data_IF_801238818557
#
_entry.id   IF_801238818557
#
_cell.length_a   1.000
_cell.length_b   1.000
_cell.length_c   1.000
_cell.angle_alpha   90.00
_cell.angle_beta   90.00
_cell.angle_gamma   90.00
#
_symmetry.space_group_name_H-M   'P 1'
#
loop_
_entity.id
_entity.type
_entity.pdbx_description
1 polymer ?
#
# COMPACT_ATOMS: atom_id res chain seq x y z
N UNK A 1 8.62 7.49 -8.32
CA UNK A 1 8.64 6.14 -7.73
C UNK A 1 8.34 5.42 -8.99
N UNK A 2 8.44 3.74 -8.69
CA UNK A 2 8.45 2.34 -10.01
C UNK A 2 7.45 2.24 -10.24
N UNK A 3 7.05 2.10 -11.46
CA UNK A 3 6.20 1.61 -11.75
C UNK A 3 5.45 -0.03 -11.97
N UNK A 4 4.87 -0.24 -11.21
CA UNK A 4 4.76 -1.64 -10.46
C UNK A 4 3.92 -2.66 -11.99
N UNK A 5 3.97 -2.11 -13.06
CA UNK A 5 3.65 -2.85 -14.04
C UNK A 5 4.89 -3.17 -15.04
N UNK A 6 6.03 -2.27 -15.12
CA UNK A 6 7.59 -2.72 -15.76
C UNK A 6 8.51 -2.32 -14.60
N UNK A 7 8.21 -1.95 -13.54
CA UNK A 7 9.85 -1.91 -12.78
C UNK A 7 10.29 0.33 -13.25
N UNK A 8 9.69 0.37 -14.33
CA UNK A 8 10.60 2.03 -14.79
C UNK A 8 10.12 3.13 -14.16
N UNK A 9 11.10 3.94 -13.67
CA UNK A 9 10.60 5.27 -12.52
C UNK A 9 9.92 6.12 -13.41
N UNK A 10 8.79 6.63 -12.80
CA UNK A 10 7.86 7.43 -13.08
C UNK A 10 8.35 8.45 -12.22
N UNK A 11 8.15 9.78 -12.75
CA UNK A 11 8.37 11.24 -12.48
C UNK A 11 7.40 11.92 -12.47
N UNK A 12 6.50 11.53 -13.58
CA UNK A 12 5.04 12.17 -13.79
C UNK A 12 4.01 11.88 -12.90
N UNK A 13 3.21 13.24 -12.36
CA UNK A 13 2.62 13.12 -11.69
C UNK A 13 1.26 13.44 -11.90
N UNK A 14 0.04 12.59 -12.14
CA UNK A 14 -1.29 13.11 -12.91
C UNK A 14 -2.30 13.73 -11.65
N UNK A 15 -2.11 13.41 -10.52
CA UNK A 15 -3.01 13.74 -9.04
C UNK A 15 -2.65 13.73 -7.90
N UNK A 16 -3.25 14.27 -6.81
CA UNK A 16 -2.62 13.75 -5.41
C UNK A 16 -3.91 13.38 -5.00
N UNK A 17 -4.49 12.51 -3.94
CA UNK A 17 -5.98 12.67 -3.54
C UNK A 17 -5.67 11.91 -2.01
N UNK A 18 -6.64 12.24 -1.47
CA UNK A 18 -6.48 11.60 0.22
C UNK A 18 -7.20 10.07 0.19
N UNK A 19 -5.87 9.47 0.81
CA UNK A 19 -6.19 7.66 1.15
C UNK A 19 -6.64 7.73 2.90
N UNK A 20 -7.38 7.28 3.09
CA UNK A 20 -7.71 6.68 4.33
C UNK A 20 -8.03 5.00 4.73
N UNK A 21 -6.72 4.75 5.99
CA UNK A 21 -5.98 3.88 5.78
C UNK A 21 -6.57 3.41 7.49
N UNK A 22 -7.15 2.28 7.44
CA UNK A 22 -7.29 1.79 9.65
C UNK A 22 -5.41 1.49 10.02
N UNK A 23 -5.47 1.74 10.99
CA UNK A 23 -4.02 1.45 11.39
C UNK A 23 -4.68 0.63 12.72
N UNK A 24 -3.09 0.34 13.41
CA UNK A 24 -3.39 -0.33 15.04
C UNK A 24 -4.05 0.47 15.98
N UNK A 25 -5.10 0.12 17.04
CA UNK A 25 -5.88 0.50 17.74
C UNK A 25 -4.42 1.02 18.84
N UNK A 26 -4.76 2.34 19.14
CA UNK A 26 -3.98 2.69 20.23
C UNK A 26 -4.92 3.14 21.66
N UNK A 27 -4.70 2.82 22.58
CA UNK A 27 -5.63 2.67 23.93
C UNK A 27 -7.01 2.33 23.61
N UNK A 28 -6.89 1.18 23.24
CA UNK A 28 -8.37 0.76 22.51
C UNK A 28 -9.08 1.57 21.73
N UNK A 29 -8.87 2.63 20.89
CA UNK A 29 -9.29 3.53 19.61
C UNK A 29 -9.03 3.20 18.94
N UNK A 30 -9.88 3.25 17.69
CA UNK A 30 -9.81 2.87 16.60
C UNK A 30 -8.85 4.51 15.74
N UNK A 31 -8.17 3.74 15.01
CA UNK A 31 -6.96 4.97 14.56
C UNK A 31 -6.95 5.17 12.90
N UNK A 32 -7.30 5.78 12.54
CA UNK A 32 -7.07 6.18 10.97
C UNK A 32 -6.08 7.20 10.47
N UNK A 33 -4.70 6.85 9.53
CA UNK A 33 -4.01 7.82 9.07
C UNK A 33 -4.65 8.23 7.34
N UNK A 34 -4.29 9.69 7.81
CA UNK A 34 -5.21 10.72 6.66
C UNK A 34 -4.00 10.70 5.63
N UNK A 35 -3.43 10.07 4.48
CA UNK A 35 -2.65 10.72 3.74
C UNK A 35 -2.86 10.92 2.33
N UNK A 36 -2.20 12.14 2.60
CA UNK A 36 -2.32 12.35 0.96
C UNK A 36 -1.09 11.86 -0.10
N UNK A 37 -1.47 11.23 -1.18
CA UNK A 37 -0.49 10.39 -1.65
C UNK A 37 -0.38 10.79 -3.37
N UNK A 38 0.86 11.13 -4.08
CA UNK A 38 1.04 11.15 -5.33
C UNK A 38 -0.03 9.60 -6.31
N UNK A 39 -0.29 10.34 -7.31
CA UNK A 39 -0.86 9.72 -8.44
C UNK A 39 -0.25 9.69 -9.44
N UNK A 40 0.79 8.73 -9.82
CA UNK A 40 1.74 8.70 -11.23
C UNK A 40 1.21 7.84 -12.47
N UNK A 41 1.94 8.65 -13.06
CA UNK A 41 1.51 8.07 -15.00
C UNK A 41 2.63 7.50 -15.33
N UNK A 42 2.78 6.08 -15.85
CA UNK A 42 3.79 5.31 -16.46
C UNK A 42 3.73 5.75 -18.00
N UNK A 43 4.57 6.23 -18.64
CA UNK A 43 5.23 6.74 -19.33
C UNK A 43 5.81 5.77 -20.85
N UNK A 44 5.74 4.65 -20.15
CA UNK A 44 6.67 3.36 -20.87
C UNK A 44 5.59 3.11 -22.20
N UNK A 45 5.57 2.87 -23.31
CA UNK A 45 4.82 2.61 -24.23
C UNK A 45 4.25 1.11 -24.20
N UNK A 46 5.07 0.31 -23.48
CA UNK A 46 4.07 -1.28 -23.51
C UNK A 46 3.68 -1.41 -22.66
N UNK A 47 3.51 -0.27 -21.44
CA UNK A 47 3.15 -1.29 -20.14
C UNK A 47 1.55 -0.82 -20.29
N UNK A 48 0.86 -1.47 -19.57
CA UNK A 48 -0.27 -1.73 -19.34
C UNK A 48 -0.59 -0.82 -17.80
N UNK A 49 0.00 -0.67 -17.18
CA UNK A 49 -0.27 0.20 -16.44
C UNK A 49 0.04 1.65 -16.71
N UNK A 50 -1.03 2.14 -16.42
CA UNK A 50 -1.17 3.75 -17.12
C UNK A 50 -0.98 4.48 -16.02
N UNK A 51 -1.34 3.98 -14.88
CA UNK A 51 -1.64 5.27 -13.50
C UNK A 51 -1.45 4.30 -12.29
N UNK A 52 -0.89 4.37 -11.37
CA UNK A 52 -0.31 3.81 -10.32
C UNK A 52 -0.44 4.69 -8.83
N UNK A 53 -0.58 4.60 -7.37
CA UNK A 53 -0.11 5.12 -6.73
C UNK A 53 1.00 4.77 -5.70
N UNK A 54 1.32 6.38 -5.47
CA UNK A 54 1.78 6.26 -4.83
C UNK A 54 2.44 5.30 -3.49
N UNK A 55 3.38 4.63 -3.03
CA UNK A 55 4.09 3.86 -1.42
C UNK A 55 4.55 4.30 -1.31
N UNK A 56 4.37 4.55 -0.19
CA UNK A 56 5.06 5.06 1.40
C UNK A 56 5.15 3.18 1.60
N UNK A 57 6.59 3.94 2.06
CA UNK A 57 7.37 2.39 2.61
C UNK A 57 7.17 2.23 3.80
N UNK A 58 6.80 0.98 4.67
CA UNK A 58 6.37 0.30 5.83
C UNK A 58 5.20 1.28 6.32
N UNK A 59 4.41 1.80 5.73
CA UNK A 59 3.00 2.51 5.84
C UNK A 59 1.74 1.35 4.66
N UNK A 60 1.93 1.38 3.22
CA UNK A 60 1.47 1.04 2.66
C UNK A 60 1.51 0.08 1.62
N UNK A 61 0.60 -0.92 1.77
CA UNK A 61 0.85 -1.76 0.23
C UNK A 61 -0.83 -1.61 -0.77
N UNK A 62 0.17 -1.92 -1.89
CA UNK A 62 -0.89 -1.79 -3.28
C UNK A 62 -2.34 -2.43 -3.08
N UNK A 63 -3.35 -1.69 -3.21
CA UNK A 63 -4.84 -2.07 -2.89
C UNK A 63 -5.45 -2.24 -1.42
N UNK A 64 -4.32 -1.71 -0.18
CA UNK A 64 -4.36 -1.79 0.92
C UNK A 64 -5.59 -1.05 1.45
N UNK A 65 -6.15 -0.95 2.52
CA UNK A 65 -7.44 -0.35 3.19
C UNK A 65 -6.66 0.05 5.04
N UNK A 66 -5.63 -0.16 4.95
CA UNK A 66 -4.77 -0.99 5.86
C UNK A 66 -3.34 -0.68 6.30
N UNK A 67 -3.08 0.09 7.26
CA UNK A 67 -1.19 -0.19 7.41
C UNK A 67 -0.61 -1.35 7.43
N UNK A 68 0.37 -1.63 6.64
CA UNK A 68 1.38 -2.69 6.78
C UNK A 68 1.19 -2.90 8.04
N UNK A 69 1.59 -2.32 9.50
CA UNK A 69 1.19 -2.91 10.70
C UNK A 69 0.14 -3.56 11.00
N UNK A 70 -0.84 -2.53 10.75
CA UNK A 70 -2.34 -3.53 10.88
C UNK A 70 -2.08 -4.63 10.21
N UNK A 71 -1.99 -4.63 9.06
CA UNK A 71 -2.32 -6.08 8.11
C UNK A 71 -1.31 -7.04 8.56
N UNK A 72 0.02 -6.41 9.52
CA UNK A 72 0.66 -7.59 9.83
C UNK A 72 0.15 -8.24 11.00
N UNK A 73 -0.43 -7.50 11.90
CA UNK A 73 -0.94 -7.88 13.17
C UNK A 73 -1.95 -9.04 12.79
N UNK A 74 -3.11 -8.33 12.06
CA UNK A 74 -4.01 -9.39 11.84
C UNK A 74 -3.58 -10.84 11.07
N UNK A 75 -2.45 -10.88 10.37
CA UNK A 75 -2.20 -11.85 9.67
C UNK A 75 -1.51 -13.25 11.15
N UNK A 76 -0.64 -12.37 12.44
CA UNK A 76 -0.68 -13.28 13.22
C UNK A 76 -1.92 -13.65 13.88
N UNK A 77 -2.90 -12.66 14.19
CA UNK A 77 -4.00 -13.41 15.06
C UNK A 77 -4.51 -14.13 14.16
N UNK A 78 -5.13 -13.97 13.40
CA UNK A 78 -5.84 -14.79 12.40
C UNK A 78 -5.44 -16.42 11.94
N UNK A 79 -3.92 -16.41 12.15
CA UNK A 79 -3.67 -17.79 12.05
C UNK A 79 -4.60 -19.06 13.03
N UNK A 80 -4.99 -19.95 12.33
CA UNK A 80 -5.13 -21.27 13.08
C UNK A 80 -3.35 -22.04 13.18
N UNK A 81 -3.56 -22.18 14.53
CA UNK A 81 -1.79 -22.97 14.97
C UNK A 81 -1.49 -23.75 14.04
N UNK A 82 -1.16 -23.92 12.70
CA UNK A 82 -0.85 -25.10 12.14
C UNK A 82 -0.25 -24.47 10.57
N UNK A 83 -0.18 -23.43 10.30
CA UNK A 83 0.17 -23.04 8.62
C UNK A 83 2.06 -22.38 8.40
N UNK A 84 2.75 -23.02 7.13
CA UNK A 84 3.89 -22.70 7.02
C UNK A 84 3.68 -20.77 7.12
N UNK A 85 4.80 -20.23 7.26
CA UNK A 85 5.20 -18.80 6.91
C UNK A 85 4.94 -18.28 5.15
N UNK A 86 4.38 -17.45 4.58
CA UNK A 86 4.47 -16.90 3.29
C UNK A 86 5.40 -15.42 3.20
N UNK A 87 7.06 -15.98 3.54
CA UNK A 87 7.84 -14.69 2.95
C UNK A 87 7.15 -14.38 1.09
N UNK A 88 6.48 -12.97 0.74
CA UNK A 88 6.16 -12.54 -0.20
C UNK A 88 5.08 -11.46 0.12
N UNK A 89 5.26 -10.74 0.64
CA UNK A 89 4.70 -8.94 0.86
C UNK A 89 5.42 -7.79 0.31
#
# INVERSE_FOLDING_TARGET
MECPGCGVASARVHRRYERRLADMALGGRRVEIKLRVRLFVCEAATCGIRRFAEQVPELTFRYGRRSLLLAAALQVLGRPSGWPSVSGW
#
